data_IF_308784495617
#
_entry.id   IF_308784495617
#
_cell.length_a   1.000
_cell.length_b   1.000
_cell.length_c   1.000
_cell.angle_alpha   90.00
_cell.angle_beta   90.00
_cell.angle_gamma   90.00
#
_symmetry.space_group_name_H-M   'P 1'
#
loop_
_entity.id
_entity.type
_entity.pdbx_description
1 polymer ?
#
# COMPACT_ATOMS: atom_id res chain seq x y z
N UNK A 1 -12.42 32.30 29.53
CA UNK A 1 -13.85 31.31 28.63
C UNK A 1 -12.90 30.12 28.82
N UNK A 2 -12.23 29.22 28.93
CA UNK A 2 -10.88 28.33 28.67
C UNK A 2 -10.92 27.14 28.92
N UNK A 3 -12.26 26.53 30.02
CA UNK A 3 -12.57 25.10 30.90
C UNK A 3 -14.32 24.94 30.38
N UNK A 4 -14.31 24.08 28.82
CA UNK A 4 -14.95 23.30 28.17
C UNK A 4 -15.06 22.96 27.39
N UNK A 5 -13.49 22.47 26.86
CA UNK A 5 -12.97 21.54 25.81
C UNK A 5 -12.40 20.26 26.65
N UNK A 6 -12.46 19.62 27.88
CA UNK A 6 -11.81 18.61 28.69
C UNK A 6 -12.46 17.66 28.79
N UNK A 7 -13.60 17.51 28.30
CA UNK A 7 -14.88 16.55 28.88
C UNK A 7 -15.19 15.26 27.56
N UNK A 8 -14.20 15.20 26.60
CA UNK A 8 -13.81 14.00 25.90
C UNK A 8 -13.30 12.94 26.18
N UNK A 9 -13.38 12.33 27.92
CA UNK A 9 -12.60 11.34 28.40
C UNK A 9 -11.89 10.26 27.16
N UNK A 10 -11.33 10.16 25.79
CA UNK A 10 -10.73 9.63 25.29
C UNK A 10 -9.34 9.67 24.94
N UNK A 11 -8.51 9.79 25.50
CA UNK A 11 -7.17 9.98 24.90
C UNK A 11 -5.82 9.52 26.99
N UNK A 12 -5.96 8.65 26.84
CA UNK A 12 -4.86 7.98 28.30
C UNK A 12 -3.57 8.36 27.74
N UNK A 13 -2.60 8.65 28.19
CA UNK A 13 -1.14 8.81 27.70
C UNK A 13 -0.76 7.13 27.45
N UNK A 14 -0.88 7.02 26.27
CA UNK A 14 -0.59 5.00 25.79
C UNK A 14 -0.47 5.07 24.51
N UNK A 15 0.10 3.65 24.42
CA UNK A 15 0.15 3.43 22.84
C UNK A 15 -0.77 2.61 22.42
N UNK A 16 -1.44 3.14 21.03
CA UNK A 16 -2.43 2.17 20.30
C UNK A 16 -2.03 1.67 18.92
N UNK A 17 -2.50 0.57 18.54
CA UNK A 17 -3.02 0.17 17.22
C UNK A 17 -3.78 1.19 16.45
N UNK A 18 -3.44 1.42 15.18
CA UNK A 18 -4.33 2.69 14.74
C UNK A 18 -4.69 2.13 13.39
N UNK A 19 -5.89 1.69 13.23
CA UNK A 19 -6.32 0.88 11.28
C UNK A 19 -6.20 2.03 10.34
N UNK A 20 -5.34 2.33 9.56
CA UNK A 20 -4.95 2.88 8.54
C UNK A 20 -5.92 2.20 6.98
N UNK A 21 -7.01 2.21 6.77
CA UNK A 21 -7.46 1.82 5.54
C UNK A 21 -7.66 2.78 4.53
N UNK A 22 -7.80 1.87 3.10
CA UNK A 22 -7.63 3.24 2.11
C UNK A 22 -8.91 2.99 1.57
N UNK A 23 -9.43 4.12 1.21
CA UNK A 23 -10.53 4.31 0.63
C UNK A 23 -11.21 3.96 -0.87
N UNK A 24 -11.73 3.08 -1.30
CA UNK A 24 -11.58 2.86 -2.20
C UNK A 24 -12.32 3.73 -3.86
N UNK A 25 -11.25 3.93 -4.58
CA UNK A 25 -11.19 5.12 -5.94
C UNK A 25 -12.45 4.89 -6.98
N UNK A 26 -12.82 6.31 -7.41
CA UNK A 26 -13.71 5.97 -8.27
C UNK A 26 -13.34 4.92 -9.84
N UNK A 27 -12.20 4.34 -10.24
CA UNK A 27 -12.06 3.49 -11.40
C UNK A 27 -12.02 2.33 -10.82
N UNK A 28 -12.34 1.76 -9.31
CA UNK A 28 -12.52 0.40 -9.12
C UNK A 28 -12.97 -0.16 -10.17
N UNK A 29 -11.77 -1.57 -10.29
CA UNK A 29 -11.81 -2.56 -11.48
C UNK A 29 -11.79 -3.71 -12.06
N UNK A 30 -12.32 -4.52 -12.31
CA UNK A 30 -11.83 -5.76 -12.28
C UNK A 30 -10.84 -6.14 -13.86
N UNK A 31 -9.61 -5.76 -13.66
CA UNK A 31 -8.72 -5.77 -14.83
C UNK A 31 -8.21 -7.14 -14.72
N UNK A 32 -7.97 -7.87 -13.98
CA UNK A 32 -7.11 -9.28 -13.66
C UNK A 32 -6.18 -9.02 -13.69
N UNK A 33 -5.27 -7.63 -13.17
CA UNK A 33 -3.87 -7.94 -13.69
C UNK A 33 -2.56 -8.07 -12.78
N UNK A 34 -3.24 -9.01 -11.70
CA UNK A 34 -1.90 -9.48 -10.53
C UNK A 34 -1.44 -11.28 -10.78
N UNK A 35 -0.75 -11.50 -11.69
CA UNK A 35 -0.58 -12.66 -11.84
C UNK A 35 -0.26 -13.12 -10.07
N UNK A 36 -0.84 -14.52 -10.32
CA UNK A 36 -0.47 -15.12 -8.80
C UNK A 36 -1.74 -14.64 -7.85
N UNK A 37 -2.38 -13.50 -7.77
CA UNK A 37 -3.71 -13.63 -7.67
C UNK A 37 -4.86 -14.13 -8.24
N UNK A 38 -5.54 -15.05 -7.38
CA UNK A 38 -6.62 -15.94 -8.05
C UNK A 38 -7.47 -15.41 -8.10
N UNK A 39 -7.76 -14.50 -7.49
CA UNK A 39 -9.52 -13.51 -7.22
C UNK A 39 -9.31 -12.64 -7.88
N UNK A 40 -8.28 -12.23 -8.31
CA UNK A 40 -7.91 -10.95 -9.29
C UNK A 40 -7.89 -11.76 -10.56
N UNK A 41 -7.19 -12.81 -10.94
CA UNK A 41 -7.59 -13.48 -12.31
C UNK A 41 -8.86 -13.88 -12.59
N UNK A 42 -9.82 -14.44 -11.72
CA UNK A 42 -11.27 -14.99 -12.09
C UNK A 42 -11.44 -14.54 -12.42
N UNK A 43 -11.45 -12.71 -12.11
CA UNK A 43 -12.70 -11.57 -11.88
C UNK A 43 -12.35 -10.68 -13.33
N UNK A 44 -11.23 -11.01 -13.68
CA UNK A 44 -11.05 -10.05 -15.01
C UNK A 44 -11.99 -9.91 -15.92
N UNK A 45 -12.25 -8.72 -16.30
CA UNK A 45 -13.53 -8.40 -17.17
C UNK A 45 -14.85 -8.09 -16.89
N UNK A 46 -14.89 -8.56 -15.13
CA UNK A 46 -16.46 -8.42 -14.86
C UNK A 46 -16.91 -6.98 -14.63
N UNK A 47 -17.99 -7.07 -14.28
CA UNK A 47 -18.47 -4.94 -14.41
C UNK A 47 -18.11 -5.36 -12.74
N UNK A 48 -17.36 -4.15 -12.11
CA UNK A 48 -17.69 -3.40 -11.14
C UNK A 48 -18.34 -2.36 -10.68
N UNK A 49 -18.64 -2.06 -9.68
CA UNK A 49 -19.51 -1.17 -8.82
C UNK A 49 -18.70 -0.06 -7.79
N UNK A 50 -18.06 0.84 -8.18
CA UNK A 50 -16.98 1.47 -7.24
C UNK A 50 -17.69 2.10 -6.05
N UNK A 51 -18.64 2.61 -6.27
CA UNK A 51 -19.56 3.05 -5.21
C UNK A 51 -19.57 2.27 -4.06
N UNK A 52 -20.48 1.34 -4.56
CA UNK A 52 -20.84 0.33 -3.86
C UNK A 52 -19.63 -0.63 -2.75
N UNK A 53 -18.04 -0.78 -3.67
CA UNK A 53 -17.27 -1.26 -3.22
C UNK A 53 -16.59 0.23 -2.00
N UNK A 54 -16.48 1.25 -1.98
CA UNK A 54 -16.04 2.29 -1.32
C UNK A 54 -17.49 2.30 -0.30
N UNK A 55 -19.05 2.05 -0.27
CA UNK A 55 -19.49 1.95 0.72
C UNK A 55 -19.23 0.79 1.77
N UNK A 56 -19.15 -0.02 1.01
CA UNK A 56 -18.67 -1.79 1.90
C UNK A 56 -17.41 -0.97 2.92
N UNK A 57 -16.32 -0.59 2.21
CA UNK A 57 -15.18 -0.20 3.19
C UNK A 57 -15.60 1.21 4.03
N UNK A 58 -16.58 2.15 4.15
CA UNK A 58 -16.39 2.73 4.91
C UNK A 58 -17.54 2.25 6.05
N UNK A 59 -18.48 1.11 5.43
CA UNK A 59 -19.09 0.26 6.49
C UNK A 59 -18.19 -0.24 7.39
N UNK A 60 -17.39 -1.04 6.94
CA UNK A 60 -16.23 -1.77 8.00
C UNK A 60 -15.36 -0.86 8.42
N UNK A 61 -14.55 -0.09 8.32
CA UNK A 61 -14.30 1.22 8.76
C UNK A 61 -15.35 1.80 9.94
N UNK A 62 -16.32 2.34 9.81
CA UNK A 62 -17.06 2.69 11.06
C UNK A 62 -17.35 1.29 12.16
N UNK A 63 -17.76 0.84 11.36
CA UNK A 63 -18.14 -0.60 12.08
C UNK A 63 -16.87 -1.10 13.53
N UNK A 64 -15.47 -0.61 12.95
CA UNK A 64 -14.16 -0.90 13.46
C UNK A 64 -14.33 -0.03 15.16
N UNK A 65 -14.54 1.39 14.06
CA UNK A 65 -14.40 2.66 14.91
C UNK A 65 -15.93 2.73 16.46
N UNK A 66 -16.89 2.26 15.90
CA UNK A 66 -18.01 2.21 16.89
C UNK A 66 -17.99 1.42 17.69
N UNK A 67 -16.96 0.04 17.00
CA UNK A 67 -16.32 -0.67 18.40
C UNK A 67 -15.03 -0.60 19.42
N UNK A 68 -14.65 0.76 19.66
CA UNK A 68 -13.69 1.19 19.95
C UNK A 68 -12.36 1.14 19.38
N UNK A 69 -11.80 0.91 18.36
CA UNK A 69 -10.77 0.23 17.58
C UNK A 69 -10.36 1.87 16.19
N UNK A 70 -9.13 2.16 16.97
CA UNK A 70 -9.06 3.59 16.28
C UNK A 70 -9.00 3.05 15.15
N UNK A 71 -9.35 4.14 14.23
CA UNK A 71 -9.81 4.37 12.88
C UNK A 71 -9.21 5.41 11.85
N UNK A 72 -8.15 5.43 10.93
CA UNK A 72 -7.83 6.38 9.99
C UNK A 72 -7.83 5.90 8.38
N UNK A 73 -8.03 6.82 7.53
CA UNK A 73 -8.14 6.52 6.23
C UNK A 73 -6.99 6.89 5.37
N UNK A 74 -6.75 6.32 4.49
CA UNK A 74 -5.78 6.49 3.18
C UNK A 74 -6.82 6.92 1.82
N UNK A 75 -6.85 8.33 1.40
CA UNK A 75 -7.49 8.94 0.11
C UNK A 75 -6.72 7.85 -1.15
N UNK A 76 -7.73 7.79 -1.77
CA UNK A 76 -7.42 6.84 -3.31
C UNK A 76 -6.64 7.96 -3.94
N UNK A 77 -5.95 7.14 -5.08
CA UNK A 77 -4.72 8.11 -5.35
C UNK A 77 -5.13 8.31 -7.11
N UNK A 78 -4.71 9.16 -7.83
CA UNK A 78 -5.04 9.95 -8.85
C UNK A 78 -4.97 8.70 -10.22
N UNK A 79 -6.29 8.61 -10.53
CA UNK A 79 -6.79 7.69 -11.69
C UNK A 79 -7.42 7.85 -12.70
N UNK A 80 -7.24 7.80 -14.19
CA UNK A 80 -6.50 7.34 -14.57
C UNK A 80 -5.04 7.92 -14.86
N UNK A 81 -3.76 7.17 -14.11
CA UNK A 81 -2.61 7.75 -14.29
C UNK A 81 -1.93 8.43 -15.54
N UNK A 82 -2.30 9.68 -16.14
CA UNK A 82 -1.63 10.10 -17.57
C UNK A 82 -0.17 10.27 -17.48
N UNK A 83 0.17 10.14 -16.53
CA UNK A 83 1.89 10.63 -16.73
C UNK A 83 2.57 9.20 -16.53
N UNK A 84 2.00 8.06 -16.20
CA UNK A 84 2.17 6.69 -16.78
C UNK A 84 2.11 6.58 -17.65
N UNK A 85 0.93 7.19 -18.78
CA UNK A 85 1.14 7.20 -20.24
C UNK A 85 1.71 7.82 -21.15
N UNK A 86 2.30 9.06 -20.44
CA UNK A 86 3.48 9.97 -21.13
C UNK A 86 4.55 9.30 -21.06
N UNK A 87 4.83 8.75 -19.99
CA UNK A 87 6.08 8.29 -19.91
C UNK A 87 6.27 6.82 -21.08
N UNK A 88 5.26 6.17 -21.42
CA UNK A 88 4.87 4.76 -22.20
C UNK A 88 4.70 5.53 -23.55
N UNK A 89 5.22 6.67 -24.14
CA UNK A 89 4.70 7.66 -25.00
C UNK A 89 3.36 8.00 -25.68
N UNK A 90 2.46 7.71 -24.88
CA UNK A 90 1.16 8.52 -25.30
C UNK A 90 1.23 9.53 -25.21
N UNK A 91 1.28 10.54 -26.12
CA UNK A 91 1.19 12.15 -26.67
C UNK A 91 -0.24 12.73 -26.75
N UNK A 92 -0.45 14.41 -26.88
CA UNK A 92 -1.62 14.78 -26.80
C UNK A 92 -1.94 15.26 -25.98
N UNK A 93 -3.31 16.24 -26.13
CA UNK A 93 -4.18 16.60 -25.00
C UNK A 93 -4.89 15.31 -24.07
N UNK A 94 -5.50 15.34 -22.88
CA UNK A 94 -5.84 14.15 -21.88
C UNK A 94 -6.83 13.28 -22.93
N UNK A 95 -7.45 13.77 -23.07
CA UNK A 95 -8.63 13.05 -24.40
C UNK A 95 -8.05 12.34 -24.79
N UNK A 96 -7.06 12.94 -26.01
CA UNK A 96 -6.58 12.09 -27.09
C UNK A 96 -5.46 10.82 -26.39
N UNK A 97 -4.81 11.13 -25.50
CA UNK A 97 -4.17 10.14 -24.88
C UNK A 97 -5.07 8.98 -24.25
N UNK A 98 -5.98 9.37 -23.80
CA UNK A 98 -7.08 7.95 -23.44
C UNK A 98 -7.38 7.72 -24.57
N UNK A 99 -8.17 8.12 -25.14
CA UNK A 99 -8.54 7.53 -26.31
C UNK A 99 -7.39 6.39 -27.42
N UNK A 100 -6.29 7.17 -26.94
CA UNK A 100 -4.95 6.67 -27.57
C UNK A 100 -4.82 4.99 -26.82
N UNK A 101 -5.00 5.40 -25.35
CA UNK A 101 -4.23 4.34 -24.98
C UNK A 101 -5.63 3.32 -24.99
N UNK A 102 -7.09 3.14 -25.13
CA UNK A 102 -8.18 2.92 -25.39
C UNK A 102 -7.81 1.96 -26.72
N UNK A 103 -7.71 2.59 -27.43
CA UNK A 103 -7.67 1.88 -29.00
C UNK A 103 -6.42 0.47 -28.92
N UNK A 104 -5.21 1.54 -28.52
CA UNK A 104 -3.82 1.00 -28.84
C UNK A 104 -3.65 0.22 -27.96
N UNK A 105 -3.48 0.08 -26.89
CA UNK A 105 -3.10 -0.39 -25.77
C UNK A 105 -4.48 -0.69 -24.54
N UNK A 106 -5.56 -1.06 -24.56
CA UNK A 106 -6.55 -1.54 -23.85
C UNK A 106 -6.16 -2.19 -22.45
N UNK A 107 -5.00 -2.53 -22.21
CA UNK A 107 -4.47 -3.56 -21.18
C UNK A 107 -3.46 -2.62 -20.41
N UNK A 108 -2.90 -1.33 -20.73
CA UNK A 108 -2.33 -0.27 -20.36
C UNK A 108 -3.36 0.55 -19.47
N UNK A 109 -4.20 1.09 -20.68
CA UNK A 109 -5.73 1.93 -19.71
C UNK A 109 -5.98 1.25 -18.49
N UNK A 110 -6.78 -0.23 -18.57
CA UNK A 110 -7.11 -0.84 -17.17
C UNK A 110 -5.94 -0.83 -16.35
N UNK A 111 -4.47 -1.19 -16.55
CA UNK A 111 -3.50 -0.94 -15.32
C UNK A 111 -3.01 0.44 -15.05
N UNK A 112 -3.02 1.65 -15.92
CA UNK A 112 -3.64 3.17 -15.26
C UNK A 112 -4.77 3.77 -14.48
N UNK A 113 -5.57 2.63 -14.68
CA UNK A 113 -7.14 2.96 -14.11
C UNK A 113 -7.06 2.00 -12.57
N UNK A 114 -6.02 1.50 -12.51
CA UNK A 114 -6.33 0.35 -11.25
C UNK A 114 -6.89 1.08 -9.92
N UNK A 115 -7.74 1.49 -9.16
CA UNK A 115 -7.51 1.69 -7.65
C UNK A 115 -6.91 0.48 -6.81
N UNK A 116 -5.84 -0.22 -6.64
CA UNK A 116 -5.32 -0.99 -5.95
C UNK A 116 -5.01 -0.52 -4.74
N UNK A 117 -5.05 0.75 -4.89
CA UNK A 117 -4.32 1.81 -3.60
C UNK A 117 -4.95 1.52 -2.43
N UNK A 118 -5.88 0.89 -2.52
CA UNK A 118 -7.39 0.66 -1.66
C UNK A 118 -6.90 -0.13 -0.57
N UNK A 119 -5.62 -1.40 -1.30
CA UNK A 119 -4.73 -1.92 -0.45
C UNK A 119 -3.81 -1.57 0.38
N UNK A 120 -4.28 -0.97 1.44
CA UNK A 120 -3.16 0.16 2.32
C UNK A 120 -2.19 -0.82 3.31
N UNK A 121 -2.81 -2.41 3.42
CA UNK A 121 -1.79 -3.28 3.90
C UNK A 121 -0.27 -3.56 2.75
N UNK A 122 -0.14 -2.99 1.88
CA UNK A 122 0.96 -2.76 1.09
C UNK A 122 1.80 -1.46 0.39
N UNK A 123 0.56 -0.30 1.21
CA UNK A 123 1.43 1.00 1.05
C UNK A 123 2.62 0.89 1.15
N UNK A 124 2.84 0.65 3.09
CA UNK A 124 4.20 0.97 3.67
C UNK A 124 4.81 -0.29 4.60
N UNK A 125 5.25 -0.32 5.04
CA UNK A 125 6.08 -1.13 6.33
C UNK A 125 6.17 0.28 7.53
N UNK A 126 5.52 -0.23 8.47
CA UNK A 126 5.41 0.44 9.38
C UNK A 126 6.71 0.10 10.59
N UNK A 127 7.23 0.78 10.92
CA UNK A 127 8.27 0.71 12.79
C UNK A 127 7.67 1.50 13.72
N UNK A 128 6.96 0.98 15.30
CA UNK A 128 6.73 1.90 15.50
C UNK A 128 7.84 2.36 16.39
N UNK A 129 7.86 3.49 17.18
CA UNK A 129 8.84 4.40 18.00
C UNK A 129 9.13 3.41 19.24
N UNK A 130 8.82 2.51 19.36
CA UNK A 130 8.65 1.58 20.59
C UNK A 130 10.19 0.72 20.20
N UNK A 131 10.48 0.52 19.16
CA UNK A 131 11.26 -0.61 17.79
C UNK A 131 12.23 0.15 16.67
N UNK A 132 12.10 1.64 17.13
CA UNK A 132 12.88 2.25 16.50
C UNK A 132 14.17 3.14 17.40
N UNK A 133 15.31 3.36 16.99
CA UNK A 133 16.93 3.63 17.80
C UNK A 133 16.53 5.16 17.98
N UNK A 134 16.07 6.10 17.49
CA UNK A 134 15.42 7.31 17.89
C UNK A 134 14.22 7.52 17.97
N UNK A 135 13.53 6.65 18.56
CA UNK A 135 12.08 7.32 19.57
C UNK A 135 11.19 7.43 18.27
N UNK A 136 11.07 7.43 16.62
CA UNK A 136 10.68 7.85 16.32
C UNK A 136 9.26 6.90 15.71
N UNK A 137 8.05 6.48 14.92
CA UNK A 137 7.55 5.98 14.14
C UNK A 137 7.95 6.12 12.29
N UNK A 138 8.52 5.29 11.70
CA UNK A 138 8.91 4.96 10.52
C UNK A 138 8.15 4.52 9.65
N UNK A 139 8.47 5.47 8.32
CA UNK A 139 7.40 4.58 7.42
C UNK A 139 8.12 4.33 6.15
N UNK A 140 8.54 3.34 5.60
CA UNK A 140 9.34 2.95 4.32
C UNK A 140 7.91 2.26 3.09
N UNK A 141 7.60 3.31 2.34
CA UNK A 141 7.02 2.67 1.32
C UNK A 141 7.29 1.76 0.48
N UNK A 142 6.44 0.86 -0.16
CA UNK A 142 6.53 -0.41 -0.58
C UNK A 142 6.88 0.10 -1.83
N UNK A 143 7.51 -0.85 -3.25
CA UNK A 143 7.53 -0.03 -4.14
C UNK A 143 7.21 -0.82 -5.53
N UNK A 144 6.54 -2.23 -5.02
CA UNK A 144 5.45 -2.98 -5.12
C UNK A 144 5.87 -3.29 -7.17
N UNK A 145 6.89 -3.34 -7.32
CA UNK A 145 7.10 -3.06 -8.45
C UNK A 145 7.02 -4.84 -9.39
N UNK A 146 6.85 -5.60 -8.57
CA UNK A 146 6.54 -6.93 -8.85
C UNK A 146 4.92 -6.81 -9.83
N UNK A 147 4.17 -6.01 -9.76
CA UNK A 147 2.65 -5.51 -10.49
C UNK A 147 3.09 -4.44 -11.04
N UNK A 148 2.98 -4.25 -12.11
CA UNK A 148 3.16 -2.57 -12.96
C UNK A 148 1.78 -1.81 -12.84
N UNK A 149 0.36 -2.10 -12.26
CA UNK A 149 -0.45 -0.92 -12.17
C UNK A 149 0.08 -0.77 -10.23
N UNK A 150 0.81 -1.35 -9.68
CA UNK A 150 0.92 -1.35 -8.18
C UNK A 150 2.39 -0.44 -8.07
N UNK A 151 2.87 -0.62 -9.31
CA UNK A 151 4.55 0.00 -8.92
C UNK A 151 4.04 1.50 -9.74
N UNK A 152 3.03 1.95 -9.65
CA UNK A 152 2.49 3.69 -10.39
C UNK A 152 1.91 4.19 -8.68
N UNK A 153 1.86 3.29 -7.83
CA UNK A 153 1.40 4.10 -6.36
C UNK A 153 2.26 4.66 -5.04
N UNK A 154 3.93 3.90 -5.02
CA UNK A 154 4.72 4.21 -4.48
C UNK A 154 4.92 6.25 -3.83
N UNK A 155 5.09 6.55 -5.04
CA UNK A 155 5.20 8.14 -5.52
C UNK A 155 4.37 9.12 -3.97
N UNK A 156 2.69 8.69 -4.86
CA UNK A 156 1.81 9.09 -4.17
C UNK A 156 1.87 8.71 -2.94
N UNK A 157 1.56 7.16 -2.39
CA UNK A 157 1.87 6.66 -1.27
C UNK A 157 2.83 7.95 -0.28
N UNK A 158 4.03 8.19 -0.56
CA UNK A 158 4.66 8.76 0.27
C UNK A 158 4.45 10.42 0.21
N UNK A 159 3.73 10.48 -0.17
CA UNK A 159 3.41 12.12 -0.12
C UNK A 159 2.34 12.24 0.57
N UNK A 160 0.82 11.37 0.48
CA UNK A 160 -0.05 10.80 1.58
C UNK A 160 0.35 10.69 3.15
N UNK A 161 1.68 9.60 2.82
CA UNK A 161 1.92 9.08 4.30
C UNK A 161 2.64 10.92 5.16
N UNK A 162 3.52 11.02 4.39
CA UNK A 162 3.96 12.67 4.87
C UNK A 162 2.93 13.64 4.90
N UNK A 163 1.74 13.90 4.10
CA UNK A 163 1.06 14.65 4.62
C UNK A 163 -0.07 14.22 6.15
N UNK A 164 -0.13 13.18 6.21
CA UNK A 164 -1.03 12.29 6.98
C UNK A 164 -0.30 12.66 8.73
N UNK A 165 0.70 12.00 8.77
CA UNK A 165 1.98 12.17 9.48
C UNK A 165 3.33 13.25 9.46
N UNK A 166 2.61 14.33 9.29
CA UNK A 166 3.48 15.72 8.94
C UNK A 166 4.52 16.19 10.37
N UNK A 167 4.64 15.91 11.38
CA UNK A 167 5.29 16.05 12.94
C UNK A 167 6.53 15.22 12.64
N UNK A 168 7.78 16.19 12.45
CA UNK A 168 8.92 15.81 12.20
C UNK A 168 9.54 15.03 13.32
N UNK A 169 8.88 15.71 14.80
CA UNK A 169 9.30 15.07 15.69
C UNK A 169 9.31 13.88 16.44
N UNK A 170 8.15 12.81 15.55
CA UNK A 170 7.42 11.84 15.76
C UNK A 170 7.39 11.16 14.40
N UNK A 171 7.59 11.66 13.69
CA UNK A 171 7.55 10.70 12.20
C UNK A 171 8.74 10.92 11.18
N UNK A 172 9.30 9.77 10.80
CA UNK A 172 10.09 9.52 9.59
C UNK A 172 9.59 8.82 8.42
N UNK A 173 9.88 9.54 7.36
CA UNK A 173 9.57 9.40 5.81
C UNK A 173 10.65 8.72 4.86
N UNK A 174 11.37 7.35 5.05
CA UNK A 174 11.94 7.11 3.96
C UNK A 174 11.48 6.92 2.52
N UNK A 175 12.43 7.06 1.93
CA UNK A 175 12.30 6.82 0.11
C UNK A 175 11.92 5.48 0.09
N UNK A 176 11.47 5.15 -0.90
CA UNK A 176 11.03 3.80 -1.54
C UNK A 176 12.26 2.82 -1.45
N UNK A 177 12.56 1.65 -1.75
CA UNK A 177 13.56 0.95 -2.19
C UNK A 177 13.65 1.13 -3.83
N UNK A 178 14.76 1.40 -4.07
CA UNK A 178 15.03 0.43 -5.68
C UNK A 178 14.14 -0.31 -6.17
N UNK A 179 13.05 0.17 -7.28
CA UNK A 179 11.96 -1.11 -7.84
C UNK A 179 12.91 -1.73 -8.79
N UNK A 180 13.21 -2.45 -8.09
CA UNK A 180 14.20 -3.79 -9.47
C UNK A 180 13.31 -5.10 -8.48
N UNK A 181 13.68 -6.19 -9.46
CA UNK A 181 13.94 -7.68 -9.02
C UNK A 181 13.93 -8.42 -7.47
N UNK A 182 15.82 -7.41 -7.52
CA UNK A 182 16.23 -7.54 -6.46
C UNK A 182 15.47 -7.27 -5.00
N UNK A 183 14.95 -6.03 -5.45
CA UNK A 183 14.46 -5.47 -4.03
C UNK A 183 13.00 -5.34 -4.30
N UNK A 184 12.32 -6.31 -4.46
CA UNK A 184 10.94 -6.34 -4.55
C UNK A 184 10.16 -6.33 -3.26
N UNK A 185 9.52 -5.72 -2.74
CA UNK A 185 8.58 -5.33 -1.54
C UNK A 185 7.49 -4.59 -1.91
N UNK A 186 6.78 -5.53 -1.17
CA UNK A 186 4.80 -5.62 -0.99
C UNK A 186 4.34 -5.13 0.51
N UNK A 187 5.33 -4.70 1.56
CA UNK A 187 5.43 -3.67 2.62
C UNK A 187 4.56 -4.57 3.74
N UNK A 188 3.76 -4.05 4.83
CA UNK A 188 3.53 -4.33 5.79
C UNK A 188 2.47 -5.77 5.40
N UNK A 189 2.15 -6.37 4.38
CA UNK A 189 1.49 -7.57 3.96
C UNK A 189 2.45 -8.74 4.05
N UNK A 190 3.49 -8.85 3.80
CA UNK A 190 4.32 -9.93 4.50
C UNK A 190 5.65 -9.07 6.25
N UNK A 191 4.59 -8.41 6.68
CA UNK A 191 5.56 -8.02 7.98
C UNK A 191 4.23 -8.40 9.22
N UNK A 192 4.80 -9.10 10.65
CA UNK A 192 3.84 -9.07 11.27
C UNK A 192 4.58 -8.23 12.96
N UNK A 193 4.22 -7.47 13.64
CA UNK A 193 4.77 -7.27 15.02
C UNK A 193 4.46 -8.26 16.01
N UNK A 194 4.78 -9.12 17.01
CA UNK A 194 4.80 -9.44 17.95
C UNK A 194 5.30 -8.72 19.50
N UNK A 195 4.68 -8.59 19.91
CA UNK A 195 4.48 -7.74 21.46
C UNK A 195 3.46 -8.55 22.61
N UNK A 196 4.21 -7.70 24.02
CA UNK A 196 3.05 -8.12 24.71
C UNK A 196 1.92 -7.34 24.77
N UNK A 197 2.42 -6.13 24.39
CA UNK A 197 1.14 -4.87 24.79
C UNK A 197 1.85 -4.04 23.56
N UNK A 198 1.16 -3.47 22.75
CA UNK A 198 1.18 -2.02 22.01
C UNK A 198 2.63 -0.87 22.13
N UNK A 199 3.14 -0.93 23.42
CA UNK A 199 3.86 0.30 24.47
C UNK A 199 4.86 -0.19 24.55
N UNK A 200 5.03 -2.09 24.45
CA UNK A 200 6.44 -2.53 24.60
C UNK A 200 7.20 -2.82 23.32
N UNK A 201 8.63 -3.30 23.91
CA UNK A 201 9.63 -3.38 22.44
C UNK A 201 8.54 -4.38 21.82
N UNK A 202 8.53 -4.71 20.56
CA UNK A 202 8.17 -5.41 19.90
C UNK A 202 9.62 -6.66 19.08
N UNK A 203 8.63 -8.14 18.46
CA UNK A 203 9.87 -8.40 17.84
C UNK A 203 9.01 -8.19 16.43
N UNK A 204 9.79 -7.93 15.21
CA UNK A 204 9.41 -7.92 13.70
C UNK A 204 9.68 -9.29 13.08
N UNK A 205 8.74 -10.04 12.58
CA UNK A 205 8.67 -10.88 11.49
C UNK A 205 8.71 -10.48 10.42
N UNK A 206 9.40 -10.37 9.47
CA UNK A 206 9.56 -10.54 7.83
C UNK A 206 9.26 -11.96 7.17
N UNK A 207 8.20 -12.09 6.17
CA UNK A 207 8.14 -12.78 5.09
C UNK A 207 8.48 -12.89 3.96
N UNK A 208 9.45 -13.60 3.60
CA UNK A 208 9.70 -13.63 1.48
C UNK A 208 9.50 -14.74 1.38
N UNK A 209 9.09 -14.53 -0.06
CA UNK A 209 9.01 -15.31 -1.09
C UNK A 209 10.42 -15.94 -2.15
N UNK A 210 11.37 -15.42 -1.85
CA UNK A 210 12.59 -15.57 -2.45
C UNK A 210 13.80 -14.66 -2.12
N UNK A 211 15.13 -15.29 -3.07
CA UNK A 211 16.25 -14.08 -2.56
C UNK A 211 16.84 -13.95 -3.49
N UNK A 212 17.49 -12.50 -3.49
CA UNK A 212 17.97 -12.02 -4.90
C UNK A 212 19.35 -12.59 -5.28
N UNK A 213 19.97 -12.80 -3.87
CA UNK A 213 21.34 -12.72 -4.31
C UNK A 213 21.68 -13.92 -3.28
N UNK A 214 22.86 -14.45 -3.92
CA UNK A 214 23.69 -15.72 -3.05
C UNK A 214 22.87 -17.09 -2.68
N UNK A 215 22.34 -17.54 -3.42
CA UNK A 215 21.18 -18.23 -3.83
C UNK A 215 22.10 -19.70 -5.25
N UNK A 216 23.24 -19.90 -4.73
CA UNK A 216 23.60 -21.26 -5.95
C UNK A 216 22.38 -21.55 -6.49
N UNK A 217 22.55 -22.82 -7.87
CA UNK A 217 21.95 -22.97 -8.55
C UNK A 217 21.19 -24.62 -7.30
N UNK A 218 20.03 -24.55 -7.37
CA UNK A 218 19.18 -25.92 -6.55
C UNK A 218 19.20 -25.01 -4.75
N UNK A 219 19.70 -24.14 -4.36
CA UNK A 219 19.61 -24.06 -2.91
C UNK A 219 18.25 -22.63 -3.13
N UNK A 220 18.23 -22.05 -3.60
CA UNK A 220 16.68 -21.11 -3.86
C UNK A 220 15.51 -22.01 -4.08
N UNK A 221 14.59 -22.46 -2.76
CA UNK A 221 13.45 -22.88 -2.79
C UNK A 221 12.50 -21.45 -3.04
N UNK A 222 12.55 -21.25 -4.55
CA UNK A 222 11.31 -20.82 -5.00
C UNK A 222 9.82 -20.89 -4.97
N UNK A 223 8.92 -20.70 -5.39
CA UNK A 223 7.56 -21.04 -6.12
C UNK A 223 7.31 -21.49 -7.65
N UNK A 224 7.08 -22.61 -8.15
CA UNK A 224 7.47 -22.52 -9.64
C UNK A 224 6.15 -22.28 -10.31
N UNK A 225 5.42 -22.29 -9.64
CA UNK A 225 3.60 -21.84 -10.36
C UNK A 225 3.76 -20.06 -10.57
N UNK A 226 3.65 -19.30 -9.11
CA UNK A 226 3.01 -18.26 -9.13
C UNK A 226 4.42 -17.36 -8.36
N UNK A 227 4.55 -16.09 -9.05
CA UNK A 227 6.12 -14.89 -8.77
C UNK A 227 5.94 -14.65 -6.68
N UNK A 228 7.16 -15.20 -6.83
CA UNK A 228 7.82 -14.56 -5.25
C UNK A 228 7.89 -12.80 -4.88
N UNK A 229 6.71 -12.42 -4.53
CA UNK A 229 6.74 -10.68 -4.73
C UNK A 229 7.29 -10.00 -3.16
N UNK A 230 7.84 -11.02 -2.97
CA UNK A 230 8.82 -10.38 -1.81
C UNK A 230 10.31 -10.64 -1.53
N UNK A 231 11.32 -10.55 -1.91
CA UNK A 231 12.66 -10.62 -1.56
C UNK A 231 13.34 -10.35 0.13
N UNK A 232 13.94 -11.19 -0.03
CA UNK A 232 15.01 -11.18 1.58
C UNK A 232 15.45 -9.77 2.14
N UNK A 233 16.13 -9.06 0.52
CA UNK A 233 16.96 -8.04 0.14
C UNK A 233 15.95 -7.20 1.05
N UNK A 234 14.69 -7.07 -0.27
CA UNK A 234 13.64 -5.92 0.56
C UNK A 234 13.31 -5.89 1.84
N UNK A 235 13.38 -7.22 2.50
CA UNK A 235 13.06 -7.06 3.78
C UNK A 235 13.95 -6.90 4.83
N UNK A 236 15.38 -7.05 4.36
CA UNK A 236 16.52 -6.29 5.28
C UNK A 236 17.30 -4.76 5.45
N UNK A 237 16.21 -4.07 3.94
CA UNK A 237 17.35 -3.20 3.46
C UNK A 237 16.21 -1.73 4.80
#
# INVERSE_FOLDING_TARGET
>A
MSEALSDAGFYEAGYQEVNFDGLVGPTHNYAGLAHGNMASMRHGGLIANPREAALQGLTKMKALLDAGYAQGVLPPQQRPDLGALGALGFTGTKHEVLARAANEAPQLLRAVCSASSMWTANAATVTPSRDAPDGRVHFTPANLQSSFHRYLEPATTGHVLAAIFADEAHFVHHPVLPATPAFSDEGAANHTRLCGDHGEAGIHLYVYGRRAFGAGPGESREPLRFPARQTLEASQA
#
